data_IF_218375073116
#
_entry.id   IF_218375073116
#
_cell.length_a   1.000
_cell.length_b   1.000
_cell.length_c   1.000
_cell.angle_alpha   90.00
_cell.angle_beta   90.00
_cell.angle_gamma   90.00
#
_symmetry.space_group_name_H-M   'P 1'
#
loop_
_entity.id
_entity.type
_entity.pdbx_description
1 polymer ?
#
# COMPACT_ATOMS: atom_id res chain seq x y z
N UNK A 1 18.95 -19.41 30.15
CA UNK A 1 19.03 -18.63 29.53
C UNK A 1 18.41 -19.71 27.67
N UNK A 2 17.37 -19.74 27.86
CA UNK A 2 17.25 -21.01 26.27
C UNK A 2 17.83 -19.99 25.21
N UNK A 3 18.75 -20.16 24.82
CA UNK A 3 19.87 -19.57 23.17
C UNK A 3 18.34 -19.89 21.93
N UNK A 4 17.10 -19.51 22.28
CA UNK A 4 16.23 -19.42 21.28
C UNK A 4 16.88 -19.15 19.84
N UNK A 5 17.21 -20.09 18.62
CA UNK A 5 17.62 -19.33 17.48
C UNK A 5 16.92 -18.56 16.46
N UNK A 6 16.97 -17.30 16.48
CA UNK A 6 15.65 -16.53 15.11
C UNK A 6 15.13 -17.22 14.90
N UNK A 7 13.61 -17.43 15.05
CA UNK A 7 12.60 -18.00 14.15
C UNK A 7 12.33 -17.23 12.31
N UNK A 8 12.17 -17.82 11.55
CA UNK A 8 12.13 -16.90 10.65
C UNK A 8 10.65 -16.34 10.63
N UNK A 9 10.88 -15.46 9.22
CA UNK A 9 9.61 -14.61 9.06
C UNK A 9 8.41 -15.38 8.74
N UNK A 10 7.11 -15.16 9.08
CA UNK A 10 6.14 -16.14 8.30
C UNK A 10 5.89 -15.22 6.58
N UNK A 11 6.42 -14.48 6.55
CA UNK A 11 6.09 -13.92 5.03
C UNK A 11 7.68 -14.31 4.44
N UNK A 12 6.86 -15.52 3.34
CA UNK A 12 7.86 -16.01 2.59
C UNK A 12 8.33 -14.93 0.96
N UNK A 13 9.59 -15.60 0.35
CA UNK A 13 9.50 -14.95 -0.77
C UNK A 13 8.95 -15.48 -2.14
N UNK A 14 8.25 -16.54 -1.58
CA UNK A 14 7.31 -16.58 -2.77
C UNK A 14 5.75 -15.85 -2.67
N UNK A 15 5.49 -15.33 -1.40
CA UNK A 15 4.55 -14.57 -1.18
C UNK A 15 4.95 -13.24 -1.62
N UNK A 16 6.34 -12.46 -1.11
CA UNK A 16 6.25 -11.26 -1.73
C UNK A 16 6.34 -11.52 -3.34
N UNK A 17 7.29 -12.59 -3.66
CA UNK A 17 6.64 -12.63 -5.44
C UNK A 17 5.28 -12.84 -5.89
N UNK A 18 4.83 -13.50 -5.48
CA UNK A 18 3.09 -13.04 -5.96
C UNK A 18 2.57 -11.83 -5.93
N UNK A 19 2.98 -11.01 -4.69
CA UNK A 19 2.13 -9.79 -4.75
C UNK A 19 3.36 -8.75 -5.80
N UNK A 20 4.42 -8.84 -5.65
CA UNK A 20 5.28 -8.48 -6.76
C UNK A 20 4.69 -8.46 -8.25
N UNK A 21 4.69 -9.77 -8.72
CA UNK A 21 3.52 -9.65 -10.16
C UNK A 21 2.51 -8.96 -10.78
N UNK A 22 1.81 -8.17 -9.37
CA UNK A 22 0.90 -7.28 -9.53
C UNK A 22 1.31 -5.64 -10.42
N UNK A 23 2.76 -5.71 -9.89
CA UNK A 23 3.26 -4.56 -11.02
C UNK A 23 3.40 -4.97 -12.33
N UNK A 24 3.39 -6.41 -12.98
CA UNK A 24 3.69 -6.88 -13.98
C UNK A 24 1.82 -6.87 -14.94
N UNK A 25 0.87 -7.05 -14.04
CA UNK A 25 -0.90 -6.87 -14.44
C UNK A 25 -0.88 -5.93 -15.30
N UNK A 26 -1.24 -5.36 -16.50
CA UNK A 26 -1.55 -5.18 -17.24
C UNK A 26 -2.95 -4.43 -17.34
N UNK A 27 -3.76 -3.43 -16.80
CA UNK A 27 -4.91 -2.89 -16.95
C UNK A 27 -5.09 -2.15 -18.06
N UNK A 28 -5.98 -2.28 -18.64
CA UNK A 28 -7.03 -1.21 -20.02
C UNK A 28 -5.96 -1.80 -21.00
N UNK A 29 -5.67 -3.04 -21.53
CA UNK A 29 -4.29 -3.46 -22.25
C UNK A 29 -5.24 -3.93 -23.41
N UNK A 30 -6.43 -4.24 -23.21
CA UNK A 30 -7.69 -3.59 -24.91
C UNK A 30 -7.87 -2.73 -25.44
N UNK A 31 -7.35 -1.46 -24.49
CA UNK A 31 -7.82 0.07 -24.86
C UNK A 31 -6.61 0.68 -25.28
N UNK A 32 -6.56 1.80 -26.07
CA UNK A 32 -5.25 2.43 -26.74
C UNK A 32 -5.63 3.38 -25.04
N UNK A 33 -4.06 3.49 -24.38
CA UNK A 33 -3.77 4.09 -22.76
C UNK A 33 -2.53 5.12 -23.42
N UNK A 34 -2.77 6.29 -23.03
CA UNK A 34 -1.46 7.29 -23.02
C UNK A 34 -0.20 6.52 -22.31
N UNK A 35 -0.52 5.94 -21.16
CA UNK A 35 0.13 5.20 -20.22
C UNK A 35 0.42 3.99 -19.95
N UNK A 36 1.08 3.43 -19.02
CA UNK A 36 0.77 1.69 -18.96
C UNK A 36 -0.06 1.97 -17.53
N UNK A 37 -1.20 1.18 -17.34
CA UNK A 37 -1.64 1.08 -15.97
C UNK A 37 -1.59 -0.55 -15.34
N UNK A 38 -1.20 -0.31 -14.12
CA UNK A 38 -0.62 -1.72 -13.52
C UNK A 38 -1.85 -2.16 -12.03
N UNK A 39 -1.87 -3.01 -11.90
CA UNK A 39 -2.84 -3.53 -10.91
C UNK A 39 -1.96 -3.46 -9.65
N UNK A 40 -0.74 -3.22 -9.63
CA UNK A 40 -0.27 -2.45 -8.30
C UNK A 40 -0.63 -1.75 -7.72
N UNK A 41 -0.03 -0.51 -8.60
CA UNK A 41 -0.57 0.92 -8.69
C UNK A 41 -1.91 0.80 -8.13
N UNK A 42 -2.94 0.22 -8.71
CA UNK A 42 -4.47 0.82 -8.83
C UNK A 42 -5.23 0.29 -7.34
N UNK A 43 -4.42 -0.75 -6.88
CA UNK A 43 -4.47 -1.52 -5.43
C UNK A 43 -3.82 -0.55 -4.17
N UNK A 44 -3.01 0.31 -5.15
CA UNK A 44 -1.81 1.12 -4.01
C UNK A 44 -3.52 2.27 -3.42
N UNK A 45 -3.57 2.76 -4.82
CA UNK A 45 -4.79 4.09 -5.08
C UNK A 45 -6.00 4.20 -4.04
N UNK A 46 -6.55 1.99 -4.52
CA UNK A 46 -7.87 2.07 -4.08
C UNK A 46 -7.81 2.15 -2.72
N UNK A 47 -6.56 1.82 -1.82
CA UNK A 47 -6.52 1.63 -0.60
C UNK A 47 -6.14 2.98 0.19
N UNK A 48 -5.56 3.71 -0.73
CA UNK A 48 -5.52 5.15 -0.65
C UNK A 48 -7.08 6.27 -0.37
N UNK A 49 -8.01 5.35 -1.28
CA UNK A 49 -8.89 6.23 -1.25
C UNK A 49 -9.80 5.75 -0.09
N UNK A 50 -9.78 4.38 0.02
CA UNK A 50 -10.94 3.49 0.95
C UNK A 50 -10.27 3.81 2.34
N UNK A 51 -9.13 4.65 2.38
CA UNK A 51 -8.17 4.91 3.77
C UNK A 51 -8.79 6.75 3.69
N UNK A 52 -9.10 7.67 3.19
CA UNK A 52 -9.29 8.59 2.71
C UNK A 52 -11.58 8.56 3.09
N UNK A 53 -11.90 7.83 2.55
CA UNK A 53 -13.30 7.72 2.77
C UNK A 53 -13.50 7.01 3.73
N UNK A 54 -13.11 6.49 4.71
CA UNK A 54 -13.01 5.92 6.07
C UNK A 54 -13.14 7.03 7.01
N UNK A 55 -12.27 7.50 6.63
CA UNK A 55 -12.01 9.01 7.93
C UNK A 55 -12.79 10.08 7.86
N UNK A 56 -13.58 10.00 6.58
CA UNK A 56 -14.81 10.98 5.93
C UNK A 56 -15.87 10.55 6.52
N UNK A 57 -16.21 9.08 6.72
CA UNK A 57 -17.37 8.47 7.50
C UNK A 57 -17.14 8.64 9.02
N UNK A 58 -15.83 8.62 9.77
CA UNK A 58 -15.44 8.75 11.19
C UNK A 58 -15.78 10.57 11.75
N UNK A 59 -15.57 11.00 10.25
CA UNK A 59 -15.35 12.93 10.79
C UNK A 59 -17.05 13.28 10.84
N UNK A 60 -17.29 12.88 9.66
CA UNK A 60 -18.86 13.37 9.15
C UNK A 60 -19.95 12.97 9.72
N UNK A 61 -19.72 11.39 9.91
CA UNK A 61 -20.93 10.59 10.49
C UNK A 61 -20.97 10.05 12.02
N UNK A 62 -19.47 10.05 12.54
CA UNK A 62 -19.18 9.71 13.61
C UNK A 62 -19.36 7.68 13.43
N UNK A 63 -19.36 7.75 12.07
CA UNK A 63 -19.28 6.20 12.43
C UNK A 63 -17.84 5.40 12.87
N UNK A 64 -17.70 4.58 13.66
CA UNK A 64 -16.60 3.58 14.08
C UNK A 64 -16.15 2.86 13.26
N UNK A 65 -14.86 2.96 12.29
CA UNK A 65 -14.21 2.00 11.26
C UNK A 65 -13.47 1.02 12.22
N UNK A 66 -13.56 -0.45 11.75
CA UNK A 66 -12.97 -1.08 12.29
C UNK A 66 -11.09 -1.24 11.55
N UNK A 67 -10.60 -0.61 11.26
CA UNK A 67 -9.20 -0.55 10.28
C UNK A 67 -8.39 -1.57 10.51
N UNK A 68 -8.79 -2.61 11.27
CA UNK A 68 -8.00 -3.97 10.80
C UNK A 68 -8.73 -4.50 10.03
N UNK A 69 -10.26 -4.73 10.26
CA UNK A 69 -10.76 -5.13 9.11
C UNK A 69 -10.96 -4.57 8.04
N UNK A 70 -10.58 -3.55 7.68
CA UNK A 70 -10.46 -2.39 6.29
C UNK A 70 -9.29 -3.27 6.04
N UNK A 71 -8.12 -3.19 6.13
CA UNK A 71 -7.33 -3.52 5.80
C UNK A 71 -7.05 -5.29 5.29
N UNK A 72 -7.65 -6.20 6.40
CA UNK A 72 -7.44 -7.49 6.23
C UNK A 72 -8.31 -7.82 4.83
N UNK A 73 -9.86 -7.33 4.52
CA UNK A 73 -10.67 -7.46 3.16
C UNK A 73 -9.86 -6.76 2.30
N UNK A 74 -8.90 -5.62 2.64
CA UNK A 74 -8.74 -5.31 1.18
C UNK A 74 -7.00 -6.07 0.74
N UNK A 75 -6.29 -6.71 2.26
CA UNK A 75 -5.68 -7.71 1.63
C UNK A 75 -6.42 -9.42 1.00
N UNK A 76 -7.69 -9.27 1.62
CA UNK A 76 -8.48 -10.70 0.31
C UNK A 76 -8.57 -10.52 -0.68
N UNK A 77 -9.21 -9.34 -1.28
CA UNK A 77 -9.84 -9.00 -2.55
C UNK A 77 -8.65 -8.65 -3.12
N UNK A 78 -7.05 -8.42 -2.81
CA UNK A 78 -6.09 -7.99 -3.23
C UNK A 78 -5.20 -9.44 -4.07
N UNK A 79 -4.80 -10.41 -2.54
CA UNK A 79 -4.99 -11.93 -2.93
C UNK A 79 -5.68 -12.47 -4.33
N UNK A 80 -6.90 -12.30 -3.62
CA UNK A 80 -8.03 -12.95 -4.70
C UNK A 80 -7.47 -12.50 -6.06
N UNK A 81 -7.25 -11.44 -6.56
CA UNK A 81 -6.94 -10.23 -7.65
C UNK A 81 -5.81 -10.55 -8.38
N UNK A 82 -4.69 -11.18 -7.71
CA UNK A 82 -3.43 -11.57 -8.04
C UNK A 82 -3.18 -12.68 -8.42
N UNK A 83 -4.03 -14.15 -7.64
CA UNK A 83 -4.71 -15.24 -8.61
C UNK A 83 -5.08 -15.28 -9.68
N UNK A 84 -6.12 -14.31 -9.44
CA UNK A 84 -7.26 -14.84 -10.82
C UNK A 84 -7.33 -13.63 -12.07
N UNK A 85 -5.68 -13.26 -12.04
CA UNK A 85 -5.33 -11.93 -13.04
C UNK A 85 -5.86 -12.15 -14.50
N UNK A 86 -5.97 -13.18 -14.94
CA UNK A 86 -6.18 -13.47 -16.54
C UNK A 86 -7.77 -13.31 -16.75
N UNK A 87 -8.46 -13.18 -15.56
CA UNK A 87 -10.16 -13.26 -15.95
C UNK A 87 -10.43 -11.99 -16.17
N UNK A 88 -10.79 -11.34 -16.95
CA UNK A 88 -11.47 -10.05 -17.36
C UNK A 88 -12.82 -9.93 -17.11
N UNK A 89 -12.67 -8.53 -16.07
CA UNK A 89 -13.95 -8.03 -15.50
C UNK A 89 -15.41 -8.92 -16.02
N UNK A 90 -16.10 -8.45 -16.74
CA UNK A 90 -16.95 -9.40 -17.20
C UNK A 90 -16.87 -10.88 -17.01
N UNK A 91 -16.67 -11.33 -17.50
CA UNK A 91 -16.32 -12.99 -17.07
C UNK A 91 -16.24 -13.29 -15.77
N UNK A 92 -15.21 -12.45 -14.84
CA UNK A 92 -15.04 -12.98 -13.44
C UNK A 92 -16.45 -12.38 -12.34
N UNK A 93 -16.90 -11.27 -12.93
CA UNK A 93 -18.71 -10.97 -12.78
C UNK A 93 -19.69 -12.33 -12.56
N UNK A 94 -19.32 -12.78 -14.30
CA UNK A 94 -20.14 -13.72 -14.15
C UNK A 94 -19.64 -15.59 -13.61
N UNK A 95 -19.00 -15.66 -13.49
CA UNK A 95 -17.88 -16.63 -12.30
C UNK A 95 -18.40 -15.89 -11.16
N UNK A 96 -18.44 -15.00 -10.51
CA UNK A 96 -18.72 -14.85 -9.54
C UNK A 96 -20.34 -15.20 -9.08
N UNK A 97 -21.09 -14.31 -10.08
CA UNK A 97 -22.48 -14.96 -10.11
C UNK A 97 -22.93 -16.18 -9.46
N UNK A 98 -22.54 -17.30 -10.17
CA UNK A 98 -22.32 -18.82 -10.73
C UNK A 98 -21.50 -19.69 -10.13
N UNK A 99 -20.29 -19.48 -9.41
CA UNK A 99 -19.88 -20.16 -9.29
C UNK A 99 -18.31 -19.60 -8.20
N UNK A 100 -19.27 -18.50 -6.91
CA UNK A 100 -18.45 -18.22 -6.32
C UNK A 100 -17.81 -19.58 -5.33
N UNK A 101 -18.18 -20.25 -4.81
CA UNK A 101 -17.66 -21.22 -3.66
C UNK A 101 -16.55 -21.83 -4.60
N UNK A 102 -16.49 -22.54 -5.64
CA UNK A 102 -15.79 -23.10 -6.25
C UNK A 102 -14.08 -21.92 -6.48
N UNK A 103 -14.73 -20.81 -7.37
CA UNK A 103 -13.78 -19.65 -7.00
C UNK A 103 -12.36 -19.41 -6.13
N UNK A 104 -13.37 -19.26 -4.72
CA UNK A 104 -12.87 -18.98 -3.70
C UNK A 104 -12.32 -20.30 -2.92
N UNK A 105 -12.49 -21.40 -3.12
CA UNK A 105 -11.43 -22.34 -2.94
C UNK A 105 -10.76 -22.33 -4.04
N UNK A 106 -10.74 -22.48 -4.75
CA UNK A 106 -9.43 -22.72 -5.81
C UNK A 106 -8.35 -21.61 -5.57
N UNK A 107 -8.93 -20.30 -5.03
CA UNK A 107 -8.15 -18.78 -4.84
C UNK A 107 -7.30 -19.61 -3.14
N UNK A 108 -8.04 -19.51 -2.75
CA UNK A 108 -7.33 -20.34 -0.76
C UNK A 108 -6.66 -21.51 -1.25
N UNK A 109 -6.94 -22.12 -2.36
CA UNK A 109 -5.88 -23.82 -2.41
C UNK A 109 -4.51 -23.03 -3.07
N UNK A 110 -4.38 -21.92 -3.87
CA UNK A 110 -3.57 -21.47 -4.31
C UNK A 110 -2.59 -20.38 -3.38
N UNK A 111 -2.99 -20.79 -2.04
CA UNK A 111 -2.45 -19.72 -1.22
C UNK A 111 -1.91 -20.01 -0.01
N UNK A 112 -2.58 -21.24 0.20
CA UNK A 112 -2.47 -22.51 1.44
C UNK A 112 -1.03 -22.42 2.04
N UNK A 113 -0.36 -22.24 0.97
CA UNK A 113 1.01 -22.36 1.46
C UNK A 113 1.67 -21.83 1.78
N UNK A 114 1.13 -20.12 1.50
CA UNK A 114 1.71 -18.74 2.12
C UNK A 114 1.48 -18.33 2.91
N UNK A 115 -0.21 -18.69 3.30
CA UNK A 115 -1.16 -17.91 4.15
C UNK A 115 -1.30 -18.57 4.96
N UNK A 116 -1.59 -19.99 5.44
CA UNK A 116 -2.05 -20.80 6.21
C UNK A 116 -1.36 -20.80 7.91
N UNK A 117 -0.15 -20.00 7.98
CA UNK A 117 -0.14 -19.56 8.78
C UNK A 117 0.10 -18.84 10.03
N UNK A 118 -1.07 -17.61 9.13
CA UNK A 118 -1.70 -16.53 9.70
C UNK A 118 -3.09 -16.49 10.05
N UNK A 119 -3.62 -16.51 11.29
CA UNK A 119 -4.29 -16.76 11.98
C UNK A 119 -6.01 -15.71 11.07
N UNK A 120 -5.41 -15.05 10.30
CA UNK A 120 -6.64 -14.30 9.35
C UNK A 120 -7.02 -15.32 8.22
N UNK A 121 -6.35 -16.30 7.85
CA UNK A 121 -6.42 -17.05 6.84
C UNK A 121 -7.80 -17.51 6.77
N UNK A 122 -8.50 -18.05 7.42
CA UNK A 122 -9.58 -18.62 7.73
C UNK A 122 -10.86 -17.77 7.11
N UNK A 123 -10.72 -16.12 7.95
CA UNK A 123 -11.16 -15.03 6.86
C UNK A 123 -11.46 -14.63 6.18
N UNK A 124 -10.54 -15.08 5.44
CA UNK A 124 -10.51 -14.45 4.10
C UNK A 124 -11.32 -15.84 3.10
N UNK A 125 -11.54 -16.59 3.14
CA UNK A 125 -12.33 -17.52 3.09
C UNK A 125 -13.85 -17.51 3.21
N UNK A 126 -14.06 -16.93 4.71
CA UNK A 126 -14.95 -16.56 4.76
C UNK A 126 -15.82 -14.92 4.07
N UNK A 127 -15.01 -14.20 3.71
CA UNK A 127 -15.18 -13.02 3.49
C UNK A 127 -15.37 -12.93 2.24
N UNK A 128 -14.67 -13.85 1.22
CA UNK A 128 -14.78 -13.77 -0.26
C UNK A 128 -16.03 -14.83 -0.62
N UNK A 129 -16.52 -15.57 0.22
CA UNK A 129 -17.93 -16.55 -0.19
C UNK A 129 -19.17 -15.82 0.23
N UNK A 130 -19.10 -14.77 1.29
CA UNK A 130 -20.23 -13.82 2.00
C UNK A 130 -20.39 -13.24 1.28
N UNK A 131 -22.11 -13.17 1.54
CA UNK A 131 -22.84 -11.87 0.72
C UNK A 131 -22.69 -10.50 1.90
N UNK A 132 -22.36 -10.76 3.04
CA UNK A 132 -22.68 -9.95 4.15
C UNK A 132 -21.64 -8.16 3.77
N UNK A 133 -22.43 -7.31 3.73
CA UNK A 133 -22.27 -6.16 3.75
C UNK A 133 -22.04 -5.26 4.95
N UNK A 134 -20.58 -4.97 5.36
CA UNK A 134 -20.29 -4.02 6.44
C UNK A 134 -19.59 -2.51 5.87
N UNK A 135 -19.69 -1.54 6.19
CA UNK A 135 -19.22 -0.31 6.45
C UNK A 135 -18.02 -0.62 5.52
N UNK A 136 -17.08 -1.26 5.90
CA UNK A 136 -15.95 -1.43 5.52
C UNK A 136 -15.37 -2.01 3.80
N UNK A 137 -16.19 -3.38 3.49
CA UNK A 137 -16.60 -3.36 2.23
C UNK A 137 -17.25 -3.02 1.49
N UNK A 138 -18.26 -1.93 1.63
CA UNK A 138 -18.75 -0.93 1.19
C UNK A 138 -17.80 0.13 0.78
N UNK A 139 -17.02 0.56 1.57
CA UNK A 139 -15.90 1.62 1.60
C UNK A 139 -14.76 0.88 0.23
N UNK A 140 -14.60 -0.16 0.69
CA UNK A 140 -13.35 -1.09 -0.72
C UNK A 140 -14.41 -0.89 -1.77
N UNK A 141 -15.46 -1.33 -1.65
CA UNK A 141 -16.20 -1.52 -3.22
C UNK A 141 -16.54 -0.21 -3.85
N UNK A 142 -16.65 1.01 -3.13
CA UNK A 142 -16.67 2.59 -3.58
C UNK A 142 -15.29 2.78 -3.90
N UNK A 143 -14.11 2.87 -3.19
CA UNK A 143 -12.79 2.75 -3.54
C UNK A 143 -12.67 2.08 -4.91
N UNK A 144 -12.63 0.46 -5.09
CA UNK A 144 -12.33 0.01 -5.89
C UNK A 144 -13.30 0.81 -7.80
N UNK A 145 -14.28 1.39 -7.32
CA UNK A 145 -14.95 1.68 -8.54
C UNK A 145 -14.29 3.27 -9.05
N UNK A 146 -14.20 4.02 -8.16
CA UNK A 146 -13.75 5.19 -7.75
C UNK A 146 -12.07 5.27 -8.45
N UNK A 147 -11.28 4.53 -7.78
CA UNK A 147 -9.81 4.05 -8.97
C UNK A 147 -10.05 3.88 -10.21
N UNK A 148 -10.89 3.02 -10.42
CA UNK A 148 -11.09 2.25 -11.76
C UNK A 148 -11.62 3.72 -12.98
N UNK A 149 -12.21 4.28 -12.39
CA UNK A 149 -13.14 5.85 -13.08
C UNK A 149 -11.79 6.61 -12.68
N UNK A 150 -11.19 6.85 -11.79
CA UNK A 150 -10.11 7.91 -12.58
C UNK A 150 -8.73 7.28 -13.26
N UNK A 151 -8.79 6.19 -13.79
CA UNK A 151 -7.82 5.31 -14.31
C UNK A 151 -8.62 5.68 -15.97
N UNK A 152 -9.90 5.60 -16.08
CA UNK A 152 -11.13 5.53 -17.05
C UNK A 152 -11.14 6.92 -17.74
N UNK A 153 -11.07 8.02 -16.74
CA UNK A 153 -11.27 9.11 -16.96
C UNK A 153 -10.16 9.95 -17.54
N UNK A 154 -8.41 9.26 -17.53
CA UNK A 154 -7.56 9.64 -18.25
C UNK A 154 -7.32 9.07 -20.02
N UNK A 155 -8.54 7.50 -19.85
CA UNK A 155 -8.15 7.24 -21.72
C UNK A 155 -9.48 7.88 -21.72
N UNK A 156 -10.30 7.93 -21.37
CA UNK A 156 -11.45 8.38 -21.94
C UNK A 156 -10.85 10.00 -22.46
N UNK A 157 -10.27 10.99 -22.06
CA UNK A 157 -9.82 12.32 -22.06
C UNK A 157 -8.50 12.48 -23.48
N UNK A 158 -7.95 11.29 -23.33
CA UNK A 158 -6.66 10.82 -24.40
C UNK A 158 -7.51 10.25 -25.76
N UNK A 159 -8.61 9.50 -25.57
CA UNK A 159 -9.29 9.26 -26.91
C UNK A 159 -11.02 9.30 -26.95
N UNK A 160 -11.40 10.20 -26.97
CA UNK A 160 -13.24 10.26 -26.80
C UNK A 160 -14.19 9.75 -27.49
N UNK A 161 -13.22 9.16 -28.65
CA UNK A 161 -14.14 8.42 -30.00
C UNK A 161 -13.55 7.23 -30.32
N UNK A 162 -13.37 6.68 -29.18
CA UNK A 162 -12.99 4.87 -29.41
C UNK A 162 -14.40 4.44 -29.55
N UNK A 163 -14.03 3.29 -30.01
CA UNK A 163 -15.48 2.25 -29.74
C UNK A 163 -15.25 2.13 -28.55
N UNK A 164 -17.03 2.25 -28.14
CA UNK A 164 -17.95 1.70 -27.04
C UNK A 164 -17.62 2.69 -25.78
N UNK A 165 -16.77 3.64 -25.90
CA UNK A 165 -16.02 4.40 -24.62
C UNK A 165 -17.20 5.35 -24.21
N UNK A 166 -18.36 5.83 -24.73
CA UNK A 166 -19.40 6.54 -23.50
C UNK A 166 -20.07 5.30 -23.29
N UNK A 167 -20.00 4.20 -23.67
CA UNK A 167 -21.14 2.98 -22.77
C UNK A 167 -20.17 2.77 -22.08
N UNK A 168 -18.96 2.47 -21.99
CA UNK A 168 -17.95 2.40 -20.52
C UNK A 168 -18.03 3.18 -19.88
N UNK A 169 -17.84 4.16 -20.06
CA UNK A 169 -18.04 5.58 -18.99
C UNK A 169 -19.59 5.35 -18.25
N UNK A 170 -20.28 5.74 -18.74
CA UNK A 170 -21.98 5.55 -18.56
C UNK A 170 -21.81 4.44 -17.66
N UNK A 171 -21.12 3.08 -17.63
CA UNK A 171 -21.47 1.93 -16.83
C UNK A 171 -20.38 2.25 -15.42
N UNK A 172 -19.21 2.79 -15.99
CA UNK A 172 -18.17 3.17 -14.42
C UNK A 172 -19.12 4.37 -13.67
N UNK A 173 -19.46 5.70 -14.20
CA UNK A 173 -20.33 6.43 -13.58
C UNK A 173 -21.31 6.08 -12.84
N UNK A 174 -22.66 4.93 -13.41
CA UNK A 174 -23.29 4.35 -12.90
C UNK A 174 -23.12 3.52 -11.30
N UNK A 175 -21.40 2.93 -11.77
CA UNK A 175 -20.91 2.08 -10.57
C UNK A 175 -20.27 2.88 -9.49
N UNK A 176 -20.15 3.96 -9.70
CA UNK A 176 -19.86 4.94 -8.65
C UNK A 176 -20.59 5.81 -8.06
N UNK A 177 -22.06 6.24 -8.93
CA UNK A 177 -23.18 6.67 -8.72
C UNK A 177 -23.95 5.73 -7.33
N UNK A 178 -23.43 4.65 -7.69
CA UNK A 178 -24.33 3.54 -6.43
C UNK A 178 -24.11 3.88 -4.93
N UNK A 179 -22.54 4.43 -4.91
CA UNK A 179 -22.02 4.42 -3.83
C UNK A 179 -22.20 6.24 -2.92
N UNK A 180 -23.00 6.95 -4.03
CA UNK A 180 -22.93 8.24 -3.10
C UNK A 180 -23.70 8.12 -1.45
N UNK A 181 -24.32 6.94 -1.01
CA UNK A 181 -24.39 7.40 0.25
C UNK A 181 -23.40 7.09 1.24
N UNK A 182 -21.98 6.80 0.80
CA UNK A 182 -20.98 7.14 1.75
C UNK A 182 -20.62 8.83 1.70
N UNK A 183 -20.48 9.37 3.10
CA UNK A 183 -19.96 10.88 3.02
C UNK A 183 -18.53 10.91 2.49
N UNK A 184 -17.67 10.39 2.33
CA UNK A 184 -16.37 10.07 1.16
C UNK A 184 -16.54 10.24 0.32
N UNK A 185 -17.34 9.46 -0.52
CA UNK A 185 -17.87 9.60 -1.77
C UNK A 185 -18.70 10.95 -1.68
N UNK A 186 -19.84 11.86 -1.21
CA UNK A 186 -20.21 12.82 -0.77
C UNK A 186 -19.36 13.76 -1.29
N UNK A 187 -18.41 14.05 0.06
CA UNK A 187 -16.69 14.88 0.07
C UNK A 187 -16.15 15.00 -1.45
N UNK A 188 -16.09 13.22 -2.50
CA UNK A 188 -15.63 13.79 -3.42
C UNK A 188 -15.84 14.54 -4.52
N UNK A 189 -17.27 14.29 -4.05
CA UNK A 189 -18.35 14.96 -5.65
C UNK A 189 -18.24 16.19 -5.24
N UNK A 190 -18.40 16.56 -3.94
CA UNK A 190 -18.89 17.79 -3.64
C UNK A 190 -18.01 19.03 -3.90
N UNK A 191 -16.74 18.77 -3.54
CA UNK A 191 -15.43 19.10 -2.87
C UNK A 191 -14.36 18.81 -4.39
N UNK A 192 -13.67 20.25 -4.48
CA UNK A 192 -13.10 19.86 -5.88
C UNK A 192 -11.27 19.59 -4.69
N UNK A 193 -11.25 19.91 -4.08
CA UNK A 193 -9.72 20.04 -2.94
C UNK A 193 -9.83 18.74 -2.64
N UNK A 194 -10.51 18.01 -2.53
CA UNK A 194 -11.04 16.53 -2.03
C UNK A 194 -10.82 15.45 -3.31
N UNK A 195 -10.97 15.67 -4.30
CA UNK A 195 -10.61 15.37 -5.34
C UNK A 195 -9.33 15.28 -6.23
N UNK A 196 -8.72 16.42 -5.90
CA UNK A 196 -7.46 16.83 -6.30
C UNK A 196 -6.37 16.06 -5.01
N UNK A 197 -7.02 16.29 -4.09
CA UNK A 197 -6.05 15.29 -3.07
C UNK A 197 -6.31 13.94 -3.87
N UNK A 198 -7.00 12.96 -4.06
CA UNK A 198 -7.34 11.92 -4.84
C UNK A 198 -6.61 11.53 -5.74
N UNK A 199 -6.16 13.16 -6.28
CA UNK A 199 -5.84 12.59 -7.85
C UNK A 199 -4.21 12.67 -7.44
N UNK A 200 -3.65 13.84 -6.89
CA UNK A 200 -2.51 13.82 -6.11
C UNK A 200 -1.40 12.41 -6.26
N UNK A 201 -2.62 11.46 -4.96
CA UNK A 201 -2.33 10.40 -4.61
C UNK A 201 -2.23 9.29 -5.92
N UNK A 202 -3.26 9.51 -7.29
CA UNK A 202 -3.37 8.72 -8.00
C UNK A 202 -2.02 8.94 -9.12
N UNK A 203 -1.55 10.37 -9.44
CA UNK A 203 -0.24 10.90 -9.92
C UNK A 203 0.79 10.22 -9.48
N UNK A 204 0.96 9.68 -8.35
CA UNK A 204 2.04 9.00 -7.79
C UNK A 204 2.65 7.47 -8.10
N UNK A 205 1.57 7.23 -9.03
CA UNK A 205 2.05 6.07 -10.32
C UNK A 205 2.48 6.53 -11.24
N UNK A 206 3.03 7.74 -11.86
CA UNK A 206 3.57 8.23 -12.83
C UNK A 206 5.18 8.71 -11.97
N UNK A 207 5.50 8.56 -10.99
CA UNK A 207 6.86 8.50 -10.80
C UNK A 207 7.30 7.45 -10.63
N UNK A 208 8.39 6.59 -11.40
CA UNK A 208 9.12 5.68 -11.69
C UNK A 208 9.94 5.26 -10.79
N UNK A 209 10.68 4.55 -9.65
CA UNK A 209 11.30 4.36 -9.31
C UNK A 209 12.56 3.55 -9.87
N UNK A 210 13.78 4.02 -9.65
CA UNK A 210 15.15 3.63 -10.01
C UNK A 210 15.41 4.72 -11.69
N UNK A 211 15.04 5.93 -11.55
CA UNK A 211 14.90 6.84 -12.60
C UNK A 211 16.22 6.84 -14.02
N UNK A 212 17.11 6.71 -13.22
CA UNK A 212 18.63 6.34 -14.10
C UNK A 212 18.40 4.96 -14.68
N UNK A 213 17.26 3.93 -14.62
CA UNK A 213 17.98 2.69 -15.17
C UNK A 213 16.57 1.98 -15.47
N UNK A 214 16.32 1.03 -16.60
CA UNK A 214 15.15 0.41 -16.72
C UNK A 214 15.24 -0.40 -15.87
N UNK A 215 13.73 -0.73 -15.50
CA UNK A 215 13.23 -1.78 -15.04
C UNK A 215 11.95 -2.83 -15.63
N UNK A 216 12.08 -4.05 -15.27
CA UNK A 216 11.22 -5.05 -15.26
C UNK A 216 10.78 -6.05 -14.33
N UNK A 217 9.61 -6.22 -14.10
CA UNK A 217 8.53 -4.73 -14.13
C UNK A 217 9.18 -3.88 -13.50
N UNK A 218 8.38 -2.16 -14.16
CA UNK A 218 8.73 -0.86 -13.45
C UNK A 218 8.16 -0.97 -12.50
N UNK A 219 8.36 -0.26 -11.47
CA UNK A 219 7.44 0.25 -9.98
C UNK A 219 7.14 1.58 -10.19
N UNK A 220 6.21 1.77 -9.97
CA UNK A 220 6.23 3.51 -9.69
C UNK A 220 6.22 3.96 -7.80
N UNK A 221 6.20 4.83 -7.18
CA UNK A 221 6.50 4.73 -6.20
C UNK A 221 5.09 4.90 -5.49
N UNK A 222 3.92 4.91 -5.92
CA UNK A 222 2.48 4.71 -5.54
C UNK A 222 2.45 2.84 -5.00
N UNK A 223 2.95 2.41 -6.23
CA UNK A 223 3.34 0.55 -6.11
C UNK A 223 4.57 0.23 -5.22
N UNK A 224 5.33 0.65 -4.96
CA UNK A 224 6.05 0.81 -3.60
C UNK A 224 6.00 1.06 -2.31
N UNK A 225 5.20 2.36 -1.99
CA UNK A 225 4.23 2.21 -0.60
C UNK A 225 3.22 1.18 -0.66
N UNK A 226 2.35 0.99 -1.01
CA UNK A 226 2.00 -0.49 -1.36
C UNK A 226 2.11 -1.78 -0.87
N UNK A 227 3.79 -2.06 -1.16
CA UNK A 227 4.63 -2.94 -1.02
C UNK A 227 5.37 -3.22 0.33
N UNK A 228 5.63 -2.08 0.81
CA UNK A 228 5.64 -1.82 2.26
C UNK A 228 5.26 -1.97 2.92
N UNK A 229 3.60 -1.20 2.69
CA UNK A 229 2.77 -1.16 3.62
C UNK A 229 2.29 -2.74 4.04
N UNK A 230 2.37 -3.46 2.75
CA UNK A 230 2.07 -5.19 2.95
C UNK A 230 2.68 -5.95 3.90
N UNK A 231 4.19 -5.71 3.16
CA UNK A 231 5.37 -6.32 4.20
C UNK A 231 5.40 -6.06 5.79
N UNK A 232 5.46 -5.02 6.29
CA UNK A 232 5.43 -4.60 7.37
C UNK A 232 4.23 -4.79 8.04
N UNK A 233 2.96 -4.80 7.85
CA UNK A 233 1.63 -5.31 7.78
C UNK A 233 1.73 -6.61 8.03
N UNK A 234 2.02 -7.45 7.32
CA UNK A 234 2.38 -9.31 7.77
C UNK A 234 3.75 -9.59 8.82
N UNK A 235 4.55 -8.89 8.45
CA UNK A 235 5.27 -9.30 9.02
C UNK A 235 5.14 -8.65 11.04
N UNK A 236 4.57 -7.95 11.23
CA UNK A 236 4.19 -7.30 12.40
C UNK A 236 3.09 -8.46 13.25
N UNK A 237 2.67 -9.19 12.54
CA UNK A 237 1.90 -10.52 13.26
C UNK A 237 3.15 -11.54 13.81
N UNK A 238 4.30 -11.54 13.50
CA UNK A 238 5.61 -11.97 13.46
C UNK A 238 6.30 -11.49 14.45
N UNK A 239 6.46 -10.48 14.97
CA UNK A 239 6.81 -9.60 15.68
C UNK A 239 6.16 -9.31 17.52
N UNK A 240 4.69 -9.83 17.40
CA UNK A 240 4.23 -9.67 18.37
C UNK A 240 3.27 -8.15 18.36
N UNK A 241 3.67 -7.60 17.50
CA UNK A 241 2.71 -5.96 17.25
C UNK A 241 1.08 -6.39 18.08
N UNK A 242 0.54 -5.21 18.69
CA UNK A 242 -0.48 -4.87 18.89
C UNK A 242 -1.51 -4.05 17.91
N UNK A 243 -2.76 -4.49 18.03
CA UNK A 243 -3.67 -4.37 16.88
C UNK A 243 -3.27 -2.56 16.38
N UNK A 244 -3.17 -2.02 16.86
CA UNK A 244 -2.65 -0.44 16.75
C UNK A 244 -1.62 -0.34 16.08
N UNK A 245 -0.94 -0.91 16.89
CA UNK A 245 0.65 -1.01 15.89
C UNK A 245 0.68 -1.29 14.69
N UNK A 246 0.28 -2.53 14.51
CA UNK A 246 0.00 -3.46 12.88
C UNK A 246 -0.55 -2.14 12.26
N UNK A 247 -1.72 -1.68 12.84
CA UNK A 247 -2.79 -0.44 11.68
C UNK A 247 -1.63 0.57 11.29
N UNK A 248 -0.75 0.67 12.28
CA UNK A 248 -0.32 2.56 11.83
C UNK A 248 1.31 1.45 11.39
N UNK A 249 1.72 0.29 11.01
CA UNK A 249 2.57 0.09 10.57
C UNK A 249 2.28 0.12 8.35
N UNK A 250 1.01 -0.56 8.42
CA UNK A 250 0.17 -0.55 7.30
C UNK A 250 0.29 1.05 6.62
N UNK A 251 -0.46 1.79 7.73
CA UNK A 251 -1.03 3.36 7.34
C UNK A 251 0.37 3.89 7.18
N UNK A 252 1.46 3.93 7.90
CA UNK A 252 3.17 4.29 7.55
C UNK A 252 3.27 3.73 6.58
N UNK A 253 3.75 2.45 6.12
CA UNK A 253 4.02 2.22 5.01
C UNK A 253 3.32 3.07 3.48
N UNK A 254 2.23 3.08 3.77
CA UNK A 254 1.65 3.70 2.50
C UNK A 254 1.71 4.87 2.32
N UNK A 255 2.03 5.88 3.38
CA UNK A 255 2.31 7.30 3.25
C UNK A 255 3.73 7.86 3.87
N UNK A 256 4.56 7.16 3.66
CA UNK A 256 6.15 7.27 4.10
C UNK A 256 6.63 7.89 3.02
N UNK A 257 6.53 7.77 2.23
CA UNK A 257 7.12 8.82 0.67
C UNK A 257 6.73 9.69 0.29
N UNK A 258 4.86 9.95 1.09
CA UNK A 258 4.66 10.95 0.47
C UNK A 258 4.91 12.75 0.38
N UNK A 259 6.20 12.78 0.98
CA UNK A 259 6.97 14.63 1.66
C UNK A 259 7.61 14.43 0.44
N UNK A 260 8.47 12.98 0.13
CA UNK A 260 9.54 13.25 -0.83
C UNK A 260 8.75 13.15 -2.21
N UNK A 261 7.43 12.55 -2.51
CA UNK A 261 7.27 12.90 -3.83
C UNK A 261 6.77 14.02 -4.27
N UNK A 262 6.26 15.00 -2.90
CA UNK A 262 5.16 16.08 -3.61
C UNK A 262 6.59 17.27 -4.04
N UNK A 263 8.15 16.97 -3.23
CA UNK A 263 8.82 17.69 -4.32
C UNK A 263 9.78 17.43 -5.50
N UNK A 264 9.30 16.28 -6.05
CA UNK A 264 9.50 15.67 -7.33
C UNK A 264 10.99 14.64 -7.24
N UNK A 265 11.10 14.42 -6.26
CA UNK A 265 12.18 13.13 -5.65
C UNK A 265 14.26 13.11 -6.61
N UNK A 266 14.19 14.34 -5.24
CA UNK A 266 15.57 14.72 -5.31
C UNK A 266 16.43 13.66 -4.77
N UNK A 267 16.74 12.88 -6.04
CA UNK A 267 17.72 11.90 -6.07
C UNK A 267 19.00 11.39 -4.64
N UNK A 268 18.55 10.31 -4.05
CA UNK A 268 18.86 10.33 -2.80
C UNK A 268 20.81 10.49 -3.14
N UNK A 269 21.43 10.57 -3.62
CA UNK A 269 23.00 11.05 -4.07
C UNK A 269 23.16 12.32 -3.46
N UNK A 270 22.35 12.65 -4.25
CA UNK A 270 22.44 14.35 -3.96
C UNK A 270 22.10 14.63 -2.81
N UNK A 271 21.15 14.18 -1.80
CA UNK A 271 20.84 14.80 -0.49
C UNK A 271 21.77 14.36 0.09
N UNK A 272 23.01 13.68 0.29
CA UNK A 272 23.82 13.18 0.51
C UNK A 272 25.13 13.85 0.69
N UNK A 273 25.14 14.43 -0.56
CA UNK A 273 26.47 14.98 -1.07
C UNK A 273 26.52 16.23 -0.95
N UNK A 274 25.81 17.39 -0.22
CA UNK A 274 25.91 18.82 0.08
C UNK A 274 25.25 18.93 1.50
N UNK A 275 26.47 19.23 2.81
CA UNK A 275 26.10 19.71 3.87
C UNK A 275 25.15 20.60 4.26
N UNK A 276 24.05 20.52 4.70
CA UNK A 276 22.84 21.03 5.28
C UNK A 276 21.69 21.32 3.86
N UNK A 277 22.01 20.83 2.75
CA UNK A 277 20.88 20.29 1.73
C UNK A 277 19.56 19.55 2.58
N UNK A 278 19.73 18.68 2.99
CA UNK A 278 19.08 17.49 3.68
C UNK A 278 17.70 17.87 4.49
N UNK A 279 18.02 19.01 5.32
CA UNK A 279 17.53 20.26 6.77
C UNK A 279 16.62 20.95 5.35
N UNK A 280 17.45 21.58 4.59
CA UNK A 280 16.36 22.70 3.54
C UNK A 280 15.53 21.87 2.52
N UNK A 281 15.89 20.59 2.43
CA UNK A 281 14.85 19.83 1.54
C UNK A 281 13.44 19.15 2.13
N UNK A 282 14.07 18.50 3.41
CA UNK A 282 13.19 18.46 4.54
C UNK A 282 11.86 19.29 5.01
N UNK A 283 12.63 20.19 5.08
CA UNK A 283 11.98 21.99 5.01
C UNK A 283 11.06 22.13 3.95
N UNK A 284 10.84 22.13 2.77
CA UNK A 284 11.01 21.96 1.34
C UNK A 284 9.25 21.05 1.47
N UNK A 285 9.78 20.08 1.91
CA UNK A 285 9.05 18.72 1.69
C UNK A 285 7.62 18.94 3.27
N UNK A 286 8.40 19.17 4.19
CA UNK A 286 7.51 19.75 5.58
C UNK A 286 6.45 20.53 4.54
N UNK A 287 6.78 21.80 4.20
CA UNK A 287 5.86 23.07 3.08
C UNK A 287 5.40 22.49 2.66
N UNK A 288 5.24 21.83 1.47
CA UNK A 288 4.91 20.85 0.48
C UNK A 288 3.63 20.63 1.06
N UNK A 289 3.57 19.32 1.81
CA UNK A 289 2.37 18.75 2.89
C UNK A 289 2.03 19.86 3.49
N UNK A 290 2.30 20.62 3.87
CA UNK A 290 1.44 21.39 4.95
C UNK A 290 0.24 22.14 3.71
N UNK A 291 0.92 22.76 2.54
CA UNK A 291 0.21 23.37 1.64
C UNK A 291 -0.81 22.78 0.84
N UNK A 292 -0.39 21.53 0.46
CA UNK A 292 -1.43 20.37 -0.48
C UNK A 292 -2.37 19.69 -0.10
N UNK A 293 -2.15 19.53 1.43
CA UNK A 293 -2.84 18.37 2.10
C UNK A 293 -2.93 18.68 3.30
N UNK A 294 -2.24 19.19 4.46
CA UNK A 294 -2.84 19.59 5.51
C UNK A 294 -3.56 20.47 6.19
N UNK A 295 -3.59 21.40 4.67
CA UNK A 295 -4.62 22.64 4.88
C UNK A 295 -5.72 22.42 4.33
N UNK A 296 -6.24 21.11 3.65
CA UNK A 296 -7.29 20.80 2.36
C UNK A 296 -8.24 19.95 3.56
N UNK A 297 -7.42 19.21 4.44
CA UNK A 297 -8.21 18.13 4.98
C UNK A 297 -8.83 18.22 6.26
N UNK A 298 -9.95 17.67 6.29
CA UNK A 298 -10.39 17.65 8.04
C UNK A 298 -9.24 17.46 9.15
N UNK A 299 -9.58 17.69 10.66
CA UNK A 299 -8.35 17.64 11.33
C UNK A 299 -7.86 16.03 11.75
N UNK A 300 -8.65 15.40 11.63
CA UNK A 300 -8.26 13.50 12.06
C UNK A 300 -7.68 13.17 10.84
N UNK A 301 -8.04 13.82 9.77
CA UNK A 301 -6.52 13.44 8.60
C UNK A 301 -5.18 14.02 8.76
N UNK A 302 -5.72 15.39 8.77
CA UNK A 302 -3.97 16.30 9.27
C UNK A 302 -3.19 15.65 10.48
N UNK A 303 -3.85 15.37 11.33
CA UNK A 303 -3.05 14.13 12.41
C UNK A 303 -2.23 13.00 11.95
N UNK A 304 -3.56 11.98 11.07
CA UNK A 304 -2.75 10.80 10.72
C UNK A 304 -1.71 11.15 9.94
N UNK A 305 -1.87 12.07 8.80
CA UNK A 305 -0.87 12.11 7.53
C UNK A 305 0.41 12.79 8.84
N UNK A 306 0.22 13.95 9.15
CA UNK A 306 1.53 14.57 10.38
C UNK A 306 2.01 13.05 10.66
N UNK A 307 1.46 12.54 11.39
CA UNK A 307 2.20 11.08 12.22
C UNK A 307 2.82 10.22 11.27
N UNK A 308 2.30 9.87 10.21
CA UNK A 308 2.96 8.78 9.51
C UNK A 308 3.79 9.08 8.47
N UNK A 309 3.72 10.80 8.15
CA UNK A 309 5.29 11.20 7.67
C UNK A 309 6.16 12.24 7.98
N UNK A 310 5.67 12.59 9.14
CA UNK A 310 6.95 13.45 9.65
C UNK A 310 7.80 12.18 10.49
N UNK A 311 9.08 11.93 10.62
CA UNK A 311 9.94 11.08 11.13
C UNK A 311 9.48 9.17 11.61
N UNK A 312 9.08 9.28 9.84
CA UNK A 312 8.39 7.98 9.72
C UNK A 312 9.17 6.85 10.31
N UNK A 313 10.81 6.97 10.08
CA UNK A 313 11.33 5.70 10.72
C UNK A 313 11.79 6.09 11.81
N UNK A 314 11.15 6.73 12.71
CA UNK A 314 11.41 7.15 14.41
C UNK A 314 10.66 6.29 14.97
N UNK A 315 11.12 5.42 15.50
CA UNK A 315 10.32 5.09 17.06
C UNK A 315 9.52 5.39 17.62
N UNK A 316 8.21 5.47 18.20
CA UNK A 316 7.54 6.90 18.35
C UNK A 316 6.39 6.20 18.77
N UNK A 317 5.70 6.63 19.67
CA UNK A 317 3.89 6.09 20.50
C UNK A 317 3.51 7.50 20.83
N UNK A 318 2.03 7.66 21.07
CA UNK A 318 1.72 8.43 22.03
C UNK A 318 1.00 8.58 23.70
N UNK A 319 1.14 9.30 23.98
CA UNK A 319 0.48 9.86 25.64
C UNK A 319 -0.98 10.46 25.18
N UNK A 320 -2.03 10.17 25.40
CA UNK A 320 -2.90 11.34 25.11
C UNK A 320 -2.56 11.85 23.33
N UNK A 321 -2.21 13.14 23.44
CA UNK A 321 -2.11 13.56 22.11
C UNK A 321 -0.92 14.04 21.68
N UNK A 322 0.27 14.04 22.55
CA UNK A 322 1.17 13.96 22.30
C UNK A 322 2.50 13.00 22.16
N UNK A 323 2.99 13.47 21.01
CA UNK A 323 4.21 12.39 20.67
C UNK A 323 5.70 11.89 21.39
N UNK A 324 5.91 10.98 21.53
CA UNK A 324 6.82 10.74 22.02
C UNK A 324 8.48 9.55 21.60
N UNK A 325 9.10 9.98 21.65
CA UNK A 325 10.20 8.91 21.00
C UNK A 325 11.11 7.22 21.85
N UNK A 326 10.89 6.59 21.74
CA UNK A 326 11.37 5.31 22.31
C UNK A 326 12.72 4.78 21.65
N UNK A 327 13.67 3.91 22.17
CA UNK A 327 14.22 2.45 21.66
C UNK A 327 13.41 2.11 21.74
N UNK A 328 13.60 0.81 20.63
CA UNK A 328 13.39 -0.71 19.62
C UNK A 328 13.01 -1.23 21.53
N UNK A 329 13.73 -1.48 22.32
CA UNK A 329 13.28 -2.29 23.74
C UNK A 329 11.93 -2.03 24.20
N UNK A 330 12.21 -0.79 25.16
CA UNK A 330 11.33 0.43 25.53
C UNK A 330 10.18 0.38 24.98
N UNK A 331 9.89 0.82 23.54
CA UNK A 331 8.50 0.66 22.52
C UNK A 331 8.18 -1.00 22.56
N UNK A 332 8.92 -2.56 22.16
CA UNK A 332 8.49 -2.79 22.22
C UNK A 332 7.76 -4.04 23.60
N UNK A 333 8.50 -3.81 24.51
CA UNK A 333 7.84 -4.16 25.93
C UNK A 333 6.98 -3.28 26.61
N UNK A 334 7.07 -2.17 26.27
CA UNK A 334 6.04 -1.05 27.21
C UNK A 334 5.07 -0.09 26.26
N UNK A 335 5.14 0.11 25.21
CA UNK A 335 4.67 0.53 24.17
C UNK A 335 3.85 0.18 23.28
N UNK A 336 3.96 -1.19 23.30
CA UNK A 336 3.41 -2.07 22.56
C UNK A 336 1.72 -2.48 22.92
N UNK A 337 1.11 -1.21 23.19
CA UNK A 337 -0.41 -1.60 23.51
C UNK A 337 -1.13 -0.48 22.77
N UNK A 338 -2.88 -0.93 22.49
CA UNK A 338 -3.62 -0.06 21.30
C UNK A 338 -3.78 1.33 21.83
N UNK A 339 -3.68 1.52 23.20
CA UNK A 339 -3.68 2.78 23.79
C UNK A 339 -2.35 3.83 23.66
N UNK A 340 -1.46 3.15 23.15
CA UNK A 340 0.10 4.11 22.86
C UNK A 340 -0.42 4.48 21.16
N UNK A 341 -1.05 3.88 20.54
CA UNK A 341 -0.42 4.27 18.99
C UNK A 341 0.91 4.37 18.38
N UNK A 342 1.33 3.10 18.54
CA UNK A 342 2.74 3.17 18.64
C UNK A 342 3.46 2.81 17.34
N UNK A 343 4.50 2.80 16.57
CA UNK A 343 5.09 3.52 15.40
C UNK A 343 6.43 2.78 15.51
N UNK A 344 6.80 1.21 15.30
CA UNK A 344 8.35 0.80 14.84
C UNK A 344 8.79 1.40 13.72
N UNK A 345 9.22 2.30 13.70
CA UNK A 345 9.75 3.33 12.58
C UNK A 345 11.54 2.20 11.52
N UNK A 346 12.02 2.11 13.01
CA UNK A 346 13.11 1.39 12.70
C UNK A 346 13.24 -0.33 11.97
N UNK A 347 11.71 -0.94 12.33
CA UNK A 347 10.77 -2.15 11.51
C UNK A 347 10.73 -1.50 10.39
N UNK A 348 9.84 -0.36 10.38
CA UNK A 348 9.21 -0.06 8.79
C UNK A 348 10.64 0.19 8.25
N UNK A 349 11.79 0.52 8.10
CA UNK A 349 12.65 0.86 7.46
C UNK A 349 13.12 0.19 6.31
N UNK A 350 13.19 -1.17 7.60
CA UNK A 350 13.47 -2.89 6.93
C UNK A 350 12.72 -2.88 5.70
N UNK A 351 11.41 -2.64 5.90
CA UNK A 351 10.53 -2.92 4.49
C UNK A 351 10.24 -1.85 3.14
N UNK A 352 10.56 -0.64 3.90
CA UNK A 352 11.07 0.44 2.67
C UNK A 352 12.71 -0.43 1.98
N UNK A 353 13.54 -0.39 2.93
CA UNK A 353 14.57 -1.69 1.71
C UNK A 353 14.10 -2.52 1.51
N UNK A 354 13.92 -3.31 1.88
CA UNK A 354 13.52 -4.75 1.47
C UNK A 354 12.25 -4.53 -0.04
N UNK A 355 11.42 -3.60 -0.43
CA UNK A 355 11.08 -3.37 -1.72
C UNK A 355 11.73 -2.61 -2.58
N UNK A 356 12.75 -1.99 -2.08
CA UNK A 356 13.78 -1.55 -3.28
C UNK A 356 14.69 -2.95 -3.60
N UNK A 357 15.01 -3.62 -2.55
CA UNK A 357 15.90 -4.83 -3.15
C UNK A 357 15.27 -5.61 -4.20
N UNK A 358 14.00 -6.04 -3.62
CA UNK A 358 12.38 -6.71 -4.59
C UNK A 358 12.98 -6.17 -5.85
N UNK A 359 12.80 -4.94 -6.01
CA UNK A 359 12.37 -4.62 -7.36
C UNK A 359 13.72 -4.89 -8.13
N UNK A 360 15.25 -4.41 -7.40
CA UNK A 360 16.22 -4.47 -7.97
C UNK A 360 17.05 -5.89 -8.48
N UNK A 361 16.11 -7.20 -7.63
CA UNK A 361 16.68 -8.38 -7.63
C UNK A 361 15.57 -9.10 -8.61
N UNK A 362 14.32 -8.37 -8.68
CA UNK A 362 13.94 -9.00 -9.77
C UNK A 362 13.70 -8.76 -11.29
N UNK A 363 14.39 -7.58 -11.11
CA UNK A 363 14.85 -7.08 -12.63
C UNK A 363 16.28 -7.58 -13.14
N UNK A 364 17.26 -7.84 -11.97
CA UNK A 364 18.65 -8.58 -12.63
C UNK A 364 18.02 -10.05 -13.10
N UNK A 365 17.28 -11.01 -12.27
CA UNK A 365 16.38 -11.86 -12.96
C UNK A 365 15.74 -12.23 -13.73
N UNK A 366 15.53 -11.12 -14.13
CA UNK A 366 14.80 -11.23 -15.94
C UNK A 366 16.12 -10.61 -16.90
N UNK A 367 17.61 -10.02 -16.43
CA UNK A 367 18.07 -9.72 -17.29
C UNK A 367 19.03 -8.15 -17.31
N UNK A 368 17.76 -7.54 -16.46
CA UNK A 368 18.45 -6.26 -16.68
C UNK A 368 19.27 -5.78 -15.56
N UNK A 369 20.72 -6.11 -15.52
CA UNK A 369 21.69 -6.22 -14.60
C UNK A 369 22.36 -4.68 -14.48
N UNK A 370 21.70 -3.89 -14.67
CA UNK A 370 23.07 -2.20 -14.46
C UNK A 370 23.67 -2.28 -13.42
N UNK A 371 24.74 -1.76 -13.24
CA UNK A 371 25.50 -1.50 -11.95
C UNK A 371 25.08 -0.66 -11.22
N UNK A 372 23.79 0.04 -11.58
CA UNK A 372 23.04 0.54 -10.59
C UNK A 372 22.50 -0.14 -9.52
N UNK A 373 21.58 -1.63 -10.62
CA UNK A 373 21.09 -2.20 -9.52
C UNK A 373 21.72 -3.09 -9.20
N UNK A 374 22.72 -3.49 -9.61
CA UNK A 374 23.48 -4.66 -8.51
C UNK A 374 24.48 -4.03 -7.62
N UNK A 375 24.82 -2.94 -7.56
CA UNK A 375 25.20 -2.40 -6.44
C UNK A 375 24.07 -1.51 -5.48
N UNK A 376 22.86 -1.21 -5.80
CA UNK A 376 21.96 -0.61 -4.79
C UNK A 376 21.42 -2.16 -4.70
N UNK A 377 21.09 -3.16 -5.07
CA UNK A 377 20.85 -4.43 -4.52
C UNK A 377 21.60 -4.76 -3.37
N UNK A 378 23.06 -5.19 -3.97
CA UNK A 378 24.34 -5.69 -3.12
C UNK A 378 24.29 -4.91 -1.82
N UNK A 379 24.48 -3.56 -1.90
CA UNK A 379 24.45 -2.45 -0.57
C UNK A 379 23.28 -2.55 0.11
N UNK A 380 21.86 -3.16 -0.26
CA UNK A 380 20.55 -3.09 0.72
C UNK A 380 20.94 -4.42 1.45
N UNK A 381 21.39 -5.38 0.54
CA UNK A 381 21.58 -7.13 1.30
C UNK A 381 22.77 -7.13 2.14
N UNK A 382 23.78 -6.05 2.02
CA UNK A 382 24.62 -5.68 3.04
C UNK A 382 24.35 -5.24 4.51
N UNK A 383 22.93 -3.96 4.27
CA UNK A 383 22.82 -3.55 5.46
C UNK A 383 21.64 -4.47 6.34
N UNK A 384 21.16 -5.55 5.41
CA UNK A 384 19.95 -6.02 6.16
C UNK A 384 20.15 -7.29 6.03
N UNK A 385 20.97 -8.18 5.53
CA UNK A 385 21.04 -9.53 5.34
C UNK A 385 20.94 -10.19 7.07
N UNK A 386 21.39 -9.62 8.00
CA UNK A 386 21.60 -10.19 9.32
C UNK A 386 20.51 -9.53 10.70
N UNK A 387 20.05 -8.62 10.15
CA UNK A 387 18.68 -8.06 11.08
C UNK A 387 17.78 -9.26 11.63
N UNK A 388 18.18 -9.17 12.70
CA UNK A 388 16.82 -9.81 14.12
C UNK A 388 16.19 -9.17 14.57
N UNK A 389 14.67 -8.65 14.37
CA UNK A 389 13.87 -7.91 15.47
C UNK A 389 13.07 -8.89 15.94
N UNK A 390 12.85 -8.43 17.32
CA UNK A 390 12.24 -9.20 18.16
C UNK A 390 11.94 -10.52 18.33
N UNK A 391 13.06 -11.25 18.40
CA UNK A 391 13.51 -12.81 17.82
C UNK A 391 13.16 -13.42 16.49
N UNK A 392 12.70 -12.46 15.52
CA UNK A 392 12.66 -12.55 14.32
C UNK A 392 13.69 -12.13 13.32
N UNK A 393 14.07 -13.44 12.64
CA UNK A 393 15.48 -13.01 11.28
C UNK A 393 14.41 -12.54 9.91
N UNK A 394 13.98 -11.77 10.34
CA UNK A 394 14.19 -10.26 9.24
C UNK A 394 15.02 -10.47 8.16
N UNK A 395 16.22 -10.80 8.09
CA UNK A 395 16.80 -10.47 7.34
C UNK A 395 17.11 -11.72 6.16
N UNK A 396 16.25 -13.03 7.37
CA UNK A 396 16.12 -14.00 5.67
C UNK A 396 15.08 -13.53 4.78
N UNK A 397 14.34 -12.44 4.94
CA UNK A 397 13.80 -12.02 3.68
C UNK A 397 14.62 -11.64 2.48
N UNK A 398 15.70 -10.90 2.64
CA UNK A 398 16.80 -10.57 1.72
C UNK A 398 17.70 -12.00 1.34
N UNK A 399 18.19 -12.57 2.00
CA UNK A 399 18.61 -13.91 1.65
C UNK A 399 18.24 -14.95 1.07
N UNK A 400 16.93 -15.62 1.14
CA UNK A 400 15.80 -16.77 0.60
C UNK A 400 15.76 -15.77 -0.53
N UNK A 401 15.87 -14.86 -1.00
CA UNK A 401 15.54 -13.92 -2.16
C UNK A 401 17.04 -13.52 -3.53
N UNK A 402 17.83 -13.95 -2.51
CA UNK A 402 19.23 -13.04 -2.78
C UNK A 402 19.19 -14.39 -4.39
#
# INVERSE_FOLDING_TARGET
MSCDMPKPPRLSPELLKKIFVAASIRRWNDHATPVEFVELDKQAHKIVIAYLLAKYEEYVRGVRIDWEALILQFCFEFFERIVLTDIKPPVFHKLQAHHNKELVNFVCNQLESELSMYEFFPQMREYLTSNKSNIEGQILKASHYYASKWEFDIIYHFNPYMYDVQNIRNIINKQVEEHYHLAGMQQIMLYENVRELVTMFGQLRFQKRWSQTPRIPATSVLGHTLIVALSAYLVSFDIGCCKQMRINHFLCGLFHDLPEILTRDIISPIKRSVKGLDEFIKKIEEEAVNEKILAIVPPNIQEDISYFTQNEFSNRYKIEHFCYTADSESLMQTYNRDEFNGVYGEFLKIFDNLSAYLEAKISISHGISSDDLVNGAKGIYDRCADKVICGVDVGKLFRDFA
#
